data_IF_282711876463
#
_entry.id   IF_282711876463
#
_cell.length_a   1.000
_cell.length_b   1.000
_cell.length_c   1.000
_cell.angle_alpha   90.00
_cell.angle_beta   90.00
_cell.angle_gamma   90.00
#
_symmetry.space_group_name_H-M   'P 1'
#
loop_
_entity.id
_entity.type
_entity.pdbx_description
1 polymer ?
#
# COMPACT_ATOMS: atom_id res chain seq x y z
N UNK A 1 12.26 -7.64 -21.39
CA UNK A 1 11.91 -6.30 -21.48
C UNK A 1 10.49 -6.28 -20.62
N UNK A 2 9.47 -7.56 -20.41
CA UNK A 2 8.54 -7.06 -19.92
C UNK A 2 8.16 -6.79 -18.29
N UNK A 3 9.07 -7.10 -17.51
CA UNK A 3 8.78 -7.01 -16.02
C UNK A 3 8.83 -5.70 -15.78
N UNK A 4 9.55 -4.75 -16.40
CA UNK A 4 10.35 -3.26 -16.46
C UNK A 4 8.33 -2.64 -16.61
N UNK A 5 7.61 -3.09 -17.57
CA UNK A 5 6.58 -2.29 -17.82
C UNK A 5 5.64 -2.57 -17.10
N UNK A 6 5.46 -3.90 -16.54
CA UNK A 6 4.65 -4.43 -15.17
C UNK A 6 5.24 -3.58 -14.01
N UNK A 7 6.11 -3.33 -13.77
CA UNK A 7 6.84 -1.99 -12.39
C UNK A 7 6.22 -0.82 -13.08
N UNK A 8 6.65 -0.28 -13.54
CA UNK A 8 6.11 0.91 -14.39
C UNK A 8 4.75 1.37 -14.20
N UNK A 9 4.56 0.60 -14.92
CA UNK A 9 2.58 0.26 -14.47
C UNK A 9 1.57 0.10 -13.08
N UNK A 10 2.69 -0.32 -12.23
CA UNK A 10 1.95 -0.25 -10.36
C UNK A 10 2.60 1.18 -10.58
N UNK A 11 3.64 1.64 -10.34
CA UNK A 11 4.20 2.98 -10.00
C UNK A 11 3.42 3.68 -10.33
N UNK A 12 2.94 3.72 -11.40
CA UNK A 12 2.03 5.02 -12.58
C UNK A 12 0.71 5.07 -11.62
N UNK A 13 0.07 3.92 -11.41
CA UNK A 13 -1.62 3.69 -11.28
C UNK A 13 -1.28 4.13 -9.35
N UNK A 14 -0.29 3.27 -8.98
CA UNK A 14 -0.02 3.83 -7.64
C UNK A 14 -0.01 5.46 -7.10
N UNK A 15 0.49 6.08 -8.21
CA UNK A 15 1.13 7.75 -7.55
C UNK A 15 -0.17 8.40 -8.31
N UNK A 16 -0.93 7.92 -9.38
CA UNK A 16 -2.33 8.34 -9.64
C UNK A 16 -3.49 8.03 -9.01
N UNK A 17 -3.43 7.55 -8.12
CA UNK A 17 -4.81 6.85 -7.13
C UNK A 17 -4.10 7.62 -6.00
N UNK A 18 -2.67 7.52 -5.19
CA UNK A 18 -2.36 7.90 -4.10
C UNK A 18 -2.97 9.04 -4.32
N UNK A 19 -2.19 9.87 -4.62
CA UNK A 19 -2.47 11.62 -4.53
C UNK A 19 -3.73 12.31 -4.56
N UNK A 20 -4.42 11.78 -5.27
CA UNK A 20 -6.13 12.46 -4.99
C UNK A 20 -6.59 11.62 -3.78
N UNK A 21 -6.50 10.46 -3.31
CA UNK A 21 -7.11 9.87 -2.18
C UNK A 21 -6.52 10.51 -1.16
N UNK A 22 -4.91 11.04 -1.27
CA UNK A 22 -4.22 11.49 -0.40
C UNK A 22 -4.86 12.72 0.24
N UNK A 23 -5.34 14.14 -1.13
CA UNK A 23 -5.67 14.94 -0.83
C UNK A 23 -7.20 15.32 -0.38
N UNK A 24 -8.04 14.40 -0.45
CA UNK A 24 -9.62 14.02 -0.05
C UNK A 24 -9.58 13.51 1.28
N UNK A 25 -8.66 12.77 1.93
CA UNK A 25 -8.27 12.34 2.99
C UNK A 25 -8.11 13.59 4.26
N UNK A 26 -6.84 14.31 3.60
CA UNK A 26 -6.54 15.57 4.30
C UNK A 26 -7.76 16.51 4.35
N UNK A 27 -8.10 16.66 3.66
CA UNK A 27 -9.42 17.70 3.20
C UNK A 27 -10.52 17.45 4.53
N UNK A 28 -10.64 16.31 4.31
CA UNK A 28 -11.34 15.25 5.61
C UNK A 28 -11.56 15.73 6.91
N UNK A 29 -10.60 15.06 6.63
CA UNK A 29 -9.38 14.99 8.36
C UNK A 29 -9.04 17.07 8.66
N UNK A 30 -8.77 17.95 7.50
CA UNK A 30 -9.15 19.63 7.67
C UNK A 30 -10.42 20.00 7.84
N UNK A 31 -11.37 19.62 7.34
CA UNK A 31 -12.99 19.80 7.68
C UNK A 31 -13.14 19.42 8.91
N UNK A 32 -12.88 18.68 9.65
CA UNK A 32 -13.39 18.07 10.82
C UNK A 32 -12.41 18.56 11.94
N UNK A 33 -11.83 19.61 11.68
CA UNK A 33 -10.37 19.89 12.83
C UNK A 33 -9.73 18.70 13.34
N UNK A 34 -9.07 18.10 12.47
CA UNK A 34 -7.94 17.21 12.68
C UNK A 34 -7.02 17.24 11.93
N UNK A 35 -6.74 18.47 12.02
CA UNK A 35 -4.96 18.84 11.73
C UNK A 35 -3.53 18.27 12.06
N UNK A 36 -3.99 18.37 13.51
CA UNK A 36 -2.85 17.27 13.92
C UNK A 36 -2.26 15.83 13.22
N UNK A 37 -3.37 15.05 12.45
CA UNK A 37 -3.09 13.92 11.50
C UNK A 37 -2.45 13.98 10.13
N UNK A 38 -1.91 15.22 9.79
CA UNK A 38 -1.15 15.50 8.40
C UNK A 38 -0.04 14.88 8.27
N UNK A 39 0.85 14.93 9.47
CA UNK A 39 2.00 14.35 9.87
C UNK A 39 2.11 12.51 9.82
N UNK A 40 0.88 11.86 10.78
CA UNK A 40 0.71 10.80 10.34
C UNK A 40 -0.20 10.41 8.88
N UNK A 41 -0.96 10.97 9.01
CA UNK A 41 -0.95 10.59 7.22
C UNK A 41 -0.51 10.60 6.30
N UNK A 42 0.67 11.16 5.74
CA UNK A 42 2.07 11.34 5.32
C UNK A 42 2.88 10.20 4.89
N UNK A 43 3.26 9.94 6.84
CA UNK A 43 3.62 8.57 6.88
C UNK A 43 3.04 7.10 6.23
N UNK A 44 1.95 7.47 6.66
CA UNK A 44 1.17 6.42 6.06
C UNK A 44 1.26 6.10 5.01
N UNK A 45 0.78 6.84 3.92
CA UNK A 45 0.67 7.16 2.13
C UNK A 45 1.90 6.91 2.10
N UNK A 46 2.88 7.19 2.72
CA UNK A 46 4.52 7.19 2.18
C UNK A 46 5.16 5.59 2.61
N UNK A 47 4.72 5.26 3.74
CA UNK A 47 4.92 3.77 3.91
C UNK A 47 4.94 2.85 3.08
N UNK A 48 3.10 3.21 2.56
CA UNK A 48 2.61 2.43 2.17
C UNK A 48 2.71 2.28 0.79
N UNK A 49 3.06 3.40 -0.22
CA UNK A 49 4.15 3.92 -1.03
C UNK A 49 4.92 2.83 -1.43
N UNK A 50 6.10 2.70 -0.53
CA UNK A 50 7.12 1.96 -0.97
C UNK A 50 6.93 0.66 -0.17
N UNK A 51 6.71 0.17 0.84
CA UNK A 51 6.04 -1.18 0.58
C UNK A 51 5.48 -1.59 -0.50
N UNK A 52 4.14 -1.22 -0.56
CA UNK A 52 4.04 -1.47 -2.34
C UNK A 52 5.00 -1.78 -3.22
N UNK A 53 5.80 -1.06 -4.01
CA UNK A 53 6.91 -0.69 -4.59
C UNK A 53 7.82 -1.98 -4.33
N UNK A 54 7.98 -2.17 -3.10
CA UNK A 54 9.10 -3.42 -2.64
C UNK A 54 8.04 -4.64 -2.40
N UNK A 55 7.41 -5.35 -2.39
CA UNK A 55 6.31 -6.35 -2.82
C UNK A 55 6.30 -6.64 -4.10
N UNK A 56 5.55 -5.51 -5.05
CA UNK A 56 5.44 -5.41 -6.21
C UNK A 56 7.01 -5.74 -7.07
N UNK A 57 7.82 -5.48 -6.60
CA UNK A 57 9.39 -5.90 -7.12
C UNK A 57 9.86 -7.26 -6.43
N UNK A 58 9.67 -7.44 -5.69
CA UNK A 58 9.91 -8.85 -5.31
C UNK A 58 8.84 -10.28 -5.51
N UNK A 59 7.27 -9.77 -6.41
CA UNK A 59 6.74 -10.29 -7.33
C UNK A 59 7.40 -10.63 -8.11
N UNK A 60 7.81 -9.69 -9.05
CA UNK A 60 8.54 -9.81 -10.08
C UNK A 60 9.61 -10.11 -10.37
N UNK A 61 10.96 -10.59 -9.35
CA UNK A 61 11.74 -10.98 -9.03
C UNK A 61 10.83 -12.53 -8.57
N UNK A 62 10.37 -13.08 -7.52
CA UNK A 62 9.75 -14.62 -7.22
C UNK A 62 9.16 -14.79 -8.72
N UNK A 63 8.54 -13.84 -9.49
CA UNK A 63 7.62 -14.78 -10.67
C UNK A 63 9.33 -15.23 -11.20
N UNK A 64 10.24 -15.13 -11.34
CA UNK A 64 11.07 -15.39 -12.48
C UNK A 64 11.67 -17.52 -12.25
N UNK A 65 11.78 -17.46 -10.74
CA UNK A 65 12.24 -18.08 -9.73
C UNK A 65 10.95 -19.31 -9.19
N UNK A 66 9.73 -19.14 -9.30
CA UNK A 66 9.07 -19.78 -8.60
C UNK A 66 7.16 -19.05 -8.72
N UNK A 67 6.92 -19.17 -10.56
CA UNK A 67 5.98 -18.97 -10.50
C UNK A 67 4.86 -19.12 -9.55
N UNK A 68 4.23 -20.39 -9.26
CA UNK A 68 3.52 -20.79 -9.04
C UNK A 68 3.63 -20.42 -7.58
N UNK A 69 4.19 -19.85 -6.92
CA UNK A 69 3.95 -19.28 -5.55
C UNK A 69 3.83 -17.71 -5.51
N UNK A 70 3.76 -16.73 -6.31
CA UNK A 70 3.16 -15.19 -6.37
C UNK A 70 2.27 -15.13 -5.72
N UNK A 71 0.88 -15.75 -5.70
CA UNK A 71 -0.49 -16.00 -5.22
C UNK A 71 0.00 -15.90 -3.73
N UNK A 72 0.83 -16.82 -2.97
CA UNK A 72 1.48 -16.78 -1.41
C UNK A 72 2.27 -15.78 -1.04
N UNK A 73 3.46 -15.15 -2.46
CA UNK A 73 4.40 -13.79 -2.22
C UNK A 73 3.62 -12.53 -2.05
N UNK A 74 2.26 -12.47 -3.04
CA UNK A 74 1.50 -11.43 -2.85
C UNK A 74 0.56 -11.26 -1.48
N UNK A 75 0.11 -13.19 -0.90
CA UNK A 75 -0.60 -12.85 0.34
C UNK A 75 0.10 -12.78 1.76
N UNK A 76 1.33 -13.24 1.48
CA UNK A 76 2.48 -13.29 2.61
C UNK A 76 2.98 -11.52 2.79
N UNK A 77 3.13 -10.87 1.68
CA UNK A 77 4.03 -9.64 1.78
C UNK A 77 2.85 -8.56 2.40
N UNK A 78 1.68 -8.76 1.50
CA UNK A 78 0.11 -8.13 2.17
C UNK A 78 -0.03 -7.87 3.80
N UNK A 79 -0.05 -9.43 4.24
CA UNK A 79 -0.35 -9.60 5.64
C UNK A 79 0.92 -9.19 6.43
N UNK A 80 2.41 -8.60 5.84
CA UNK A 80 3.40 -8.66 6.70
C UNK A 80 3.13 -6.75 6.76
N UNK A 81 2.85 -6.18 5.44
CA UNK A 81 2.60 -5.04 5.55
C UNK A 81 1.24 -4.36 6.65
N UNK A 82 0.14 -5.45 7.05
CA UNK A 82 -0.74 -5.21 8.12
C UNK A 82 -0.24 -5.40 9.23
N UNK A 83 0.68 -6.09 9.55
CA UNK A 83 1.62 -6.79 10.66
C UNK A 83 2.25 -5.66 11.03
N UNK A 84 3.38 -5.19 10.00
CA UNK A 84 4.04 -3.97 10.28
C UNK A 84 3.47 -2.47 10.64
N UNK A 85 1.91 -2.51 10.30
CA UNK A 85 1.22 -1.28 10.66
C UNK A 85 0.95 -0.99 11.96
N UNK A 86 0.81 -2.39 12.69
CA UNK A 86 0.32 -2.57 14.34
C UNK A 86 1.90 -2.58 14.41
N UNK A 87 2.64 -3.19 14.38
CA UNK A 87 3.89 -3.54 15.31
C UNK A 87 4.71 -2.26 15.38
N UNK A 88 5.33 -1.66 14.34
CA UNK A 88 6.02 -0.45 13.90
C UNK A 88 5.34 0.68 13.63
N UNK A 89 4.82 1.28 13.18
CA UNK A 89 3.98 1.97 12.84
C UNK A 89 2.84 2.64 14.00
N UNK A 90 1.73 1.52 14.17
CA UNK A 90 0.84 2.25 15.62
C UNK A 90 1.29 2.78 16.65
N UNK A 91 2.63 2.61 17.32
CA UNK A 91 3.14 3.50 18.81
C UNK A 91 3.76 4.52 17.75
N UNK A 92 4.64 4.44 16.93
CA UNK A 92 4.68 6.15 16.47
C UNK A 92 3.93 6.99 16.35
N UNK A 93 2.99 6.73 15.62
CA UNK A 93 2.18 7.65 14.87
C UNK A 93 0.98 8.02 15.90
N UNK A 94 0.65 7.06 17.40
CA UNK A 94 -0.25 7.62 18.28
C UNK A 94 0.28 8.07 19.24
N UNK A 95 1.55 7.77 19.53
CA UNK A 95 2.25 8.85 20.71
C UNK A 95 1.76 10.46 20.59
N UNK A 96 0.51 10.71 20.94
CA UNK A 96 -0.16 12.13 21.62
C UNK A 96 -1.32 11.97 20.92
N UNK A 97 -2.17 11.04 19.70
CA UNK A 97 -3.10 11.57 19.64
C UNK A 97 -4.35 10.57 20.48
N UNK A 98 -4.50 9.80 21.06
CA UNK A 98 -4.81 8.51 22.05
C UNK A 98 -5.01 7.86 20.77
N UNK A 99 -5.76 6.59 21.42
CA UNK A 99 -6.52 5.52 20.45
C UNK A 99 -7.96 5.76 20.17
N UNK A 100 -8.13 6.69 19.07
CA UNK A 100 -9.30 7.20 18.50
C UNK A 100 -9.77 6.53 17.43
N UNK A 101 -10.96 5.81 16.70
CA UNK A 101 -11.31 5.00 15.89
C UNK A 101 -10.55 5.65 14.20
N UNK A 102 -10.22 7.42 14.10
CA UNK A 102 -9.47 8.09 13.86
C UNK A 102 -8.25 7.19 12.61
N UNK A 103 -7.31 6.69 14.28
CA UNK A 103 -6.29 6.29 13.56
C UNK A 103 -6.48 4.88 12.48
N UNK A 104 -7.44 4.37 12.74
CA UNK A 104 -8.01 2.99 11.47
C UNK A 104 -7.83 3.20 10.29
N UNK A 105 -8.64 4.98 9.45
CA UNK A 105 -8.47 5.12 8.71
C UNK A 105 -7.62 5.96 8.03
N UNK A 106 -6.67 6.50 8.80
CA UNK A 106 -5.56 6.80 8.55
C UNK A 106 -4.63 5.78 7.94
N UNK A 107 -4.42 4.49 8.64
CA UNK A 107 -4.21 3.20 8.07
C UNK A 107 -4.90 1.96 7.08
N UNK A 108 -5.95 2.51 7.58
CA UNK A 108 -6.72 1.30 6.55
C UNK A 108 -7.39 1.81 5.09
N UNK A 109 -7.40 3.39 4.81
CA UNK A 109 -7.68 3.61 3.69
C UNK A 109 -6.38 3.72 2.69
N UNK A 110 -5.34 4.22 2.94
CA UNK A 110 -3.71 3.73 1.36
C UNK A 110 -3.49 2.32 1.89
N UNK A 111 -4.14 1.55 2.90
CA UNK A 111 -3.81 -0.07 3.12
C UNK A 111 -4.85 -0.27 2.03
N UNK A 112 -6.11 -0.35 1.98
CA UNK A 112 -7.06 -0.93 1.19
C UNK A 112 -7.05 -0.44 -0.59
N UNK A 113 -6.09 0.64 -0.22
CA UNK A 113 -6.12 1.71 -1.91
C UNK A 113 -4.93 0.52 -2.36
N UNK A 114 -3.96 0.29 -1.83
CA UNK A 114 -2.65 -0.28 -2.00
C UNK A 114 -3.15 -1.85 -2.76
N UNK A 115 -3.37 -2.31 -1.43
CA UNK A 115 -3.96 -3.88 -1.31
C UNK A 115 -4.54 -4.15 -2.53
N UNK A 116 -5.52 -3.56 -3.11
CA UNK A 116 -6.48 -3.13 -4.63
C UNK A 116 -5.68 -3.52 -5.70
N UNK A 117 -4.67 -2.45 -5.55
CA UNK A 117 -3.82 -2.22 -6.82
C UNK A 117 -2.74 -3.13 -6.86
N UNK A 118 -2.17 -3.63 -6.17
CA UNK A 118 -1.64 -5.07 -6.02
C UNK A 118 -2.26 -6.16 -6.48
N UNK A 119 -3.20 -6.41 -5.83
CA UNK A 119 -4.12 -7.51 -5.92
C UNK A 119 -4.57 -7.48 -7.71
N UNK A 120 -4.87 -6.05 -8.30
CA UNK A 120 -4.81 -5.88 -9.97
C UNK A 120 -3.30 -6.43 -10.35
N UNK A 121 -2.46 -5.81 -9.85
CA UNK A 121 -1.01 -6.02 -10.65
C UNK A 121 -0.61 -7.51 -10.44
N UNK A 122 -0.65 -8.50 -9.90
CA UNK A 122 -0.57 -9.85 -9.18
C UNK A 122 -1.54 -10.73 -10.56
N UNK A 123 -2.48 -10.28 -10.33
CA UNK A 123 -3.55 -10.70 -11.38
C UNK A 123 -3.33 -10.62 -12.61
N UNK A 124 -2.61 -9.23 -13.33
CA UNK A 124 -2.00 -8.81 -14.59
C UNK A 124 -0.74 -9.77 -14.70
N UNK A 125 -0.14 -10.33 -13.60
CA UNK A 125 0.78 -10.90 -13.77
C UNK A 125 0.57 -12.50 -13.89
N UNK A 126 -0.15 -12.87 -13.45
CA UNK A 126 -0.69 -14.51 -13.57
C UNK A 126 -1.42 -14.69 -14.88
N UNK A 127 -2.05 -13.34 -15.43
CA UNK A 127 -2.92 -13.81 -16.44
C UNK A 127 -2.02 -14.03 -17.51
N UNK A 128 -1.09 -13.51 -17.98
CA UNK A 128 0.44 -13.61 -19.03
C UNK A 128 -0.05 -15.20 -18.97
N UNK A 129 0.33 -16.18 -18.17
CA UNK A 129 0.35 -17.69 -18.24
C UNK A 129 -0.35 -18.47 -19.31
N UNK A 130 -1.91 -17.70 -19.51
CA UNK A 130 -3.09 -18.20 -20.63
C UNK A 130 -2.62 -17.62 -21.53
N UNK A 131 -1.53 -17.62 -21.93
CA UNK A 131 -1.49 -17.53 -23.94
C UNK A 131 -0.41 -18.65 -24.85
#
# INVERSE_FOLDING_TARGET
MRASTHFKWLLRWLLLIFIPVFGLHGALLTAMDKTEFWTPLSWCYGAHTVLTAAIGWGILWGHKKAPDLIGFMFMGGSLFKFAAYFALFKPFILTGLGDRGDSFFLFGIPYAVALTLETIFVARILGINKS
#
